data_IF_474295440505
#
_entry.id   IF_474295440505
#
_cell.length_a   1.000
_cell.length_b   1.000
_cell.length_c   1.000
_cell.angle_alpha   90.00
_cell.angle_beta   90.00
_cell.angle_gamma   90.00
#
_symmetry.space_group_name_H-M   'P 1'
#
loop_
_entity.id
_entity.type
_entity.pdbx_description
1 polymer ?
#
# COMPACT_ATOMS: atom_id res chain seq x y z
N UNK A 1 -35.53 -20.93 40.54
CA UNK A 1 -34.17 -20.95 40.38
C UNK A 1 -32.87 -21.50 39.87
N UNK A 2 -32.97 -21.68 38.44
CA UNK A 2 -31.44 -21.84 37.93
C UNK A 2 -30.67 -20.63 37.60
N UNK A 3 -29.97 -20.62 38.15
CA UNK A 3 -28.54 -19.37 37.76
C UNK A 3 -27.49 -20.00 36.39
N UNK A 4 -27.73 -19.40 35.47
CA UNK A 4 -26.95 -19.56 34.26
C UNK A 4 -26.72 -17.99 33.91
N UNK A 5 -25.62 -17.72 35.10
CA UNK A 5 -24.57 -17.04 34.88
C UNK A 5 -23.15 -18.55 34.05
N UNK A 6 -22.33 -17.51 33.27
CA UNK A 6 -21.06 -18.66 32.63
C UNK A 6 -21.86 -18.57 31.53
N UNK A 7 -21.87 -18.31 30.52
CA UNK A 7 -21.26 -18.04 28.92
C UNK A 7 -20.95 -16.81 28.05
N UNK A 8 -20.34 -15.87 28.42
CA UNK A 8 -20.02 -15.03 27.81
C UNK A 8 -18.68 -15.78 27.61
N UNK A 9 -18.73 -16.26 26.59
CA UNK A 9 -17.80 -16.91 25.50
C UNK A 9 -17.46 -15.77 24.71
N UNK A 10 -16.53 -14.69 25.03
CA UNK A 10 -15.99 -14.18 24.36
C UNK A 10 -14.92 -14.53 23.20
N UNK A 11 -15.99 -15.01 21.79
CA UNK A 11 -15.43 -15.18 20.78
C UNK A 11 -14.04 -13.71 20.62
N UNK A 12 -12.88 -14.35 21.33
CA UNK A 12 -11.82 -14.12 20.80
C UNK A 12 -11.61 -14.88 19.71
N UNK A 13 -12.09 -13.89 18.42
CA UNK A 13 -11.54 -14.68 17.28
C UNK A 13 -9.90 -14.21 17.44
N UNK A 14 -8.99 -15.17 17.64
CA UNK A 14 -7.81 -15.29 17.37
C UNK A 14 -7.28 -14.88 15.84
N UNK A 15 -7.42 -13.71 15.33
CA UNK A 15 -7.33 -13.36 13.76
C UNK A 15 -5.37 -14.13 13.91
N UNK A 16 -5.62 -15.28 13.15
CA UNK A 16 -4.61 -16.07 12.79
C UNK A 16 -3.31 -14.97 11.97
N UNK A 17 -2.07 -14.58 12.52
CA UNK A 17 -1.29 -13.60 11.99
C UNK A 17 -1.37 -14.14 10.34
N UNK A 18 -1.40 -13.47 9.58
CA UNK A 18 -1.60 -14.09 8.08
C UNK A 18 -0.11 -13.81 8.04
N UNK A 19 0.71 -15.37 8.11
CA UNK A 19 2.03 -15.34 8.00
C UNK A 19 2.30 -15.18 6.62
N UNK A 20 2.89 -13.95 6.06
CA UNK A 20 3.13 -13.03 4.70
C UNK A 20 2.34 -12.26 4.46
N UNK A 21 1.77 -11.87 5.08
CA UNK A 21 1.25 -10.22 4.55
C UNK A 21 2.15 -9.18 5.37
N UNK A 22 3.47 -8.63 4.60
CA UNK A 22 3.91 -7.44 4.58
C UNK A 22 3.09 -5.88 4.65
N UNK A 23 2.08 -5.28 5.71
CA UNK A 23 1.36 -4.39 6.31
C UNK A 23 2.51 -2.70 5.67
N UNK A 24 3.00 -2.64 4.25
CA UNK A 24 3.33 -1.73 4.23
C UNK A 24 2.44 -0.56 5.09
N UNK A 25 2.87 -0.19 6.13
CA UNK A 25 2.18 1.24 6.48
C UNK A 25 2.70 2.97 5.60
N UNK A 26 3.55 2.78 5.41
CA UNK A 26 4.09 3.70 4.15
C UNK A 26 4.60 3.04 2.91
N UNK A 27 4.23 3.86 1.97
CA UNK A 27 4.54 3.08 0.95
C UNK A 27 5.45 4.39 0.46
N UNK A 28 6.39 4.00 -0.75
CA UNK A 28 6.95 4.94 -1.87
C UNK A 28 6.29 6.20 -2.52
N UNK A 29 6.38 7.11 -2.88
CA UNK A 29 6.17 8.35 -3.32
C UNK A 29 5.40 8.21 -4.74
N UNK A 30 6.22 7.40 -5.84
CA UNK A 30 5.69 6.63 -6.93
C UNK A 30 4.14 5.76 -6.82
N UNK A 31 4.33 5.28 -5.62
CA UNK A 31 3.37 4.51 -5.27
C UNK A 31 2.06 5.02 -5.16
N UNK A 32 2.17 5.87 -3.77
CA UNK A 32 1.35 7.02 -3.10
C UNK A 32 0.68 7.88 -4.77
N UNK A 33 1.62 8.50 -5.34
CA UNK A 33 0.74 8.75 -6.79
C UNK A 33 -0.04 8.03 -7.40
N UNK A 34 0.65 7.13 -8.05
CA UNK A 34 -0.14 5.71 -8.35
C UNK A 34 -1.65 5.93 -8.28
N UNK A 35 -1.77 5.43 -6.56
CA UNK A 35 -3.07 5.37 -5.76
C UNK A 35 -3.88 6.65 -5.95
N UNK A 36 -3.19 8.00 -6.06
CA UNK A 36 -4.12 9.05 -6.26
C UNK A 36 -4.59 9.29 -7.73
N UNK A 37 -3.67 8.96 -8.48
CA UNK A 37 -4.48 8.92 -9.90
C UNK A 37 -5.62 8.38 -10.36
N UNK A 38 -5.10 6.90 -9.73
CA UNK A 38 -6.32 6.06 -9.94
C UNK A 38 -7.63 6.28 -9.17
N UNK A 39 -7.42 7.00 -8.29
CA UNK A 39 -8.65 7.69 -7.32
C UNK A 39 -9.09 8.80 -8.57
N UNK A 40 -8.76 9.45 -9.22
CA UNK A 40 -9.29 10.70 -9.86
C UNK A 40 -8.69 11.90 -9.49
N UNK A 41 -7.26 12.01 -8.51
CA UNK A 41 -6.54 12.57 -8.13
C UNK A 41 -5.65 13.62 -9.03
N UNK A 42 -5.79 14.35 -9.50
CA UNK A 42 -4.35 15.17 -10.28
C UNK A 42 -3.05 15.35 -9.65
N UNK A 43 -2.15 14.13 -10.30
CA UNK A 43 -0.83 14.08 -9.56
C UNK A 43 0.32 14.62 -11.03
N UNK A 44 1.19 14.92 -10.71
CA UNK A 44 2.48 15.24 -11.57
C UNK A 44 2.75 13.94 -12.08
N UNK A 45 3.20 13.83 -13.19
CA UNK A 45 3.71 13.29 -13.83
C UNK A 45 5.34 12.78 -13.23
N UNK A 46 5.62 11.41 -13.04
CA UNK A 46 7.16 10.53 -12.49
C UNK A 46 7.45 9.69 -13.21
N UNK A 47 8.46 9.51 -13.07
CA UNK A 47 9.32 8.06 -13.79
C UNK A 47 10.13 7.62 -12.79
N UNK A 48 10.23 6.69 -12.20
CA UNK A 48 11.14 5.81 -11.38
C UNK A 48 12.49 5.22 -12.26
N UNK A 49 13.36 5.38 -12.18
CA UNK A 49 14.50 4.78 -12.67
C UNK A 49 15.59 3.73 -11.52
N UNK A 50 15.83 3.00 -11.83
CA UNK A 50 16.33 1.82 -11.25
C UNK A 50 18.02 1.94 -11.27
N UNK A 51 18.46 2.15 -12.12
CA UNK A 51 19.80 2.38 -12.45
C UNK A 51 20.21 3.65 -13.23
N UNK A 52 21.04 4.50 -13.18
CA UNK A 52 21.29 5.41 -13.98
C UNK A 52 21.11 5.70 -15.46
N UNK A 53 21.49 4.67 -16.27
CA UNK A 53 20.97 4.83 -17.91
C UNK A 53 19.86 4.89 -17.85
N UNK A 54 18.88 3.83 -16.95
CA UNK A 54 17.24 3.98 -17.23
C UNK A 54 17.06 5.46 -16.79
N UNK A 55 17.40 6.42 -15.74
CA UNK A 55 17.02 7.12 -15.40
C UNK A 55 17.63 8.87 -16.94
N UNK A 56 18.78 8.60 -17.44
CA UNK A 56 19.36 9.44 -18.82
C UNK A 56 18.38 9.36 -19.42
N UNK A 57 18.11 7.69 -20.09
CA UNK A 57 16.57 7.02 -21.15
C UNK A 57 15.34 7.72 -20.77
N UNK A 58 14.62 7.95 -19.40
CA UNK A 58 13.36 8.54 -19.38
C UNK A 58 13.47 10.09 -19.68
N UNK A 59 14.64 10.58 -19.14
CA UNK A 59 15.72 12.11 -19.50
C UNK A 59 14.84 12.08 -20.88
N UNK A 60 15.74 12.17 -21.53
CA UNK A 60 15.90 12.38 -23.20
C UNK A 60 14.58 11.74 -23.75
N UNK A 61 13.98 10.80 -23.51
CA UNK A 61 12.73 10.49 -24.04
C UNK A 61 11.54 10.95 -23.93
N UNK A 62 11.01 11.04 -22.31
CA UNK A 62 9.83 11.47 -21.77
C UNK A 62 9.80 13.21 -21.33
N UNK A 63 10.63 13.42 -20.34
CA UNK A 63 10.83 14.92 -20.12
C UNK A 63 11.46 15.97 -20.91
N UNK A 64 11.92 15.05 -22.10
CA UNK A 64 13.02 16.81 -22.62
C UNK A 64 12.09 16.38 -23.88
N UNK A 65 10.54 16.71 -24.12
CA UNK A 65 10.22 16.97 -25.15
C UNK A 65 9.87 18.79 -25.15
#
# INVERSE_FOLDING_TARGET
MLSSTVARYALRRTANPAVGTVRNLNVHEYISMEIMKNHGIQTPECYVASNPEEAENIFLNSLNR
#
